data_IF_646282548003
#
_entry.id   IF_646282548003
#
_cell.length_a   1.000
_cell.length_b   1.000
_cell.length_c   1.000
_cell.angle_alpha   90.00
_cell.angle_beta   90.00
_cell.angle_gamma   90.00
#
_symmetry.space_group_name_H-M   'P 1'
#
loop_
_entity.id
_entity.type
_entity.pdbx_description
1 polymer ?
#
# COMPACT_ATOMS: atom_id res chain seq x y z
N UNK A 1 20.00 4.81 -30.71
CA UNK A 1 18.78 3.84 -30.91
C UNK A 1 17.74 5.08 -30.16
N UNK A 2 16.76 4.98 -31.02
CA UNK A 2 15.79 6.04 -31.14
C UNK A 2 14.77 5.57 -29.25
N UNK A 3 14.72 6.10 -28.48
CA UNK A 3 13.84 6.34 -27.28
C UNK A 3 12.24 6.32 -27.57
N UNK A 4 11.40 5.11 -28.03
CA UNK A 4 9.95 4.76 -27.97
C UNK A 4 9.73 4.98 -26.72
N UNK A 5 8.70 6.25 -26.80
CA UNK A 5 8.08 6.85 -25.94
C UNK A 5 6.56 5.53 -25.77
N UNK A 6 6.91 4.86 -25.02
CA UNK A 6 5.50 3.99 -24.57
C UNK A 6 4.41 4.46 -24.45
N UNK A 7 3.23 4.77 -25.16
CA UNK A 7 2.22 5.74 -24.64
C UNK A 7 1.53 5.56 -23.67
N UNK A 8 1.73 4.12 -22.74
CA UNK A 8 1.36 3.86 -21.47
C UNK A 8 1.97 4.63 -20.20
N UNK A 9 3.04 5.38 -20.41
CA UNK A 9 3.46 6.65 -19.34
C UNK A 9 2.63 7.68 -18.92
N UNK A 10 1.44 7.81 -19.55
CA UNK A 10 0.43 8.88 -19.31
C UNK A 10 -0.60 8.53 -18.22
N UNK A 11 -0.77 7.82 -17.92
CA UNK A 11 -2.18 7.01 -17.20
C UNK A 11 -2.45 6.01 -16.20
N UNK A 12 -1.38 5.14 -15.31
CA UNK A 12 -0.74 4.96 -14.01
C UNK A 12 -1.22 6.18 -13.13
N UNK A 13 -2.21 5.79 -12.12
CA UNK A 13 -2.49 6.61 -10.64
C UNK A 13 -0.80 6.53 -10.21
N UNK A 14 -0.45 7.12 -9.70
CA UNK A 14 0.86 7.33 -8.70
C UNK A 14 1.75 5.97 -8.10
N UNK A 15 1.10 5.26 -7.46
CA UNK A 15 1.25 3.99 -7.24
C UNK A 15 1.31 2.76 -8.65
N UNK A 16 0.92 2.89 -8.99
CA UNK A 16 1.21 1.96 -10.55
C UNK A 16 2.78 2.59 -10.90
N UNK A 17 2.65 3.71 -11.15
CA UNK A 17 4.02 4.32 -11.33
C UNK A 17 5.52 3.84 -10.91
N UNK A 18 5.23 4.21 -9.40
CA UNK A 18 6.00 3.75 -8.15
C UNK A 18 6.37 2.45 -8.47
N UNK A 19 5.58 1.19 -9.04
CA UNK A 19 5.79 0.14 -9.12
C UNK A 19 6.98 0.06 -10.82
N UNK A 20 6.18 0.38 -11.74
CA UNK A 20 6.55 0.30 -13.06
C UNK A 20 8.36 0.57 -12.64
N UNK A 21 8.34 1.98 -12.30
CA UNK A 21 9.76 2.67 -12.43
C UNK A 21 10.66 2.27 -11.42
N UNK A 22 10.47 1.86 -10.31
CA UNK A 22 10.97 1.65 -8.88
C UNK A 22 11.20 0.13 -8.12
N UNK A 23 10.41 -0.31 -8.80
CA UNK A 23 10.15 -2.18 -8.24
C UNK A 23 9.79 -2.24 -7.03
N UNK A 24 8.98 -1.13 -6.40
CA UNK A 24 8.66 -1.19 -5.14
C UNK A 24 7.96 -2.63 -4.84
N UNK A 25 8.15 -3.18 -3.96
CA UNK A 25 7.43 -4.75 -3.69
C UNK A 25 6.48 -4.06 -2.28
N UNK A 26 5.86 -3.15 -2.25
CA UNK A 26 5.43 -2.55 -1.49
C UNK A 26 3.60 -2.59 -1.43
N UNK A 27 2.67 -3.41 -0.97
CA UNK A 27 1.34 -3.40 -1.52
C UNK A 27 1.00 -1.87 -0.84
N UNK A 28 1.35 -1.64 0.36
CA UNK A 28 0.91 -0.36 1.42
C UNK A 28 1.15 1.19 1.32
N UNK A 29 2.06 1.46 -0.32
CA UNK A 29 2.85 2.74 -0.80
C UNK A 29 1.70 3.86 -0.78
N UNK A 30 0.27 3.81 -0.42
CA UNK A 30 -0.43 4.46 -0.20
C UNK A 30 -0.93 5.14 1.13
N UNK A 31 -0.32 6.12 1.58
CA UNK A 31 -0.48 6.81 2.89
C UNK A 31 -1.54 6.55 3.46
N UNK A 32 -2.19 5.85 4.56
CA UNK A 32 -3.49 5.72 5.45
C UNK A 32 -4.14 6.94 5.87
N UNK A 33 -5.09 7.22 5.04
CA UNK A 33 -6.33 7.85 5.51
C UNK A 33 -5.18 9.78 5.21
N UNK A 34 -4.61 9.75 4.59
CA UNK A 34 -4.06 11.41 4.46
C UNK A 34 -4.70 11.79 3.21
N UNK A 35 -5.34 11.39 2.38
CA UNK A 35 -6.06 12.13 1.35
C UNK A 35 -7.24 13.08 2.12
N UNK A 36 -7.68 12.44 3.32
CA UNK A 36 -8.76 13.13 4.27
C UNK A 36 -7.94 13.96 4.99
N UNK A 37 -6.99 13.58 5.61
CA UNK A 37 -6.38 14.07 6.83
C UNK A 37 -5.78 15.48 6.57
N UNK A 38 -5.40 15.69 4.81
CA UNK A 38 -4.75 17.06 4.50
C UNK A 38 -5.54 17.68 4.73
N UNK A 39 -7.02 17.47 3.94
CA UNK A 39 -8.17 18.25 4.03
C UNK A 39 -8.85 19.36 5.16
N UNK A 40 -8.68 17.89 6.12
CA UNK A 40 -9.02 18.27 7.80
C UNK A 40 -7.66 19.57 8.09
N UNK A 41 -6.78 19.36 8.10
CA UNK A 41 -5.57 19.73 8.47
C UNK A 41 -5.62 21.39 7.75
N UNK A 42 -5.82 21.44 6.13
CA UNK A 42 -5.81 22.64 5.63
C UNK A 42 -6.78 23.46 5.94
N UNK A 43 -7.90 22.61 6.04
CA UNK A 43 -9.52 24.10 5.97
C UNK A 43 -10.10 23.89 7.38
N UNK A 44 -9.68 22.82 8.15
CA UNK A 44 -9.56 22.94 9.19
C UNK A 44 -11.05 22.23 9.59
N UNK A 45 -11.56 21.44 10.62
CA UNK A 45 -13.08 20.65 10.71
C UNK A 45 -14.18 21.71 10.60
N UNK A 46 -13.94 22.73 10.89
CA UNK A 46 -15.04 24.09 10.91
C UNK A 46 -15.62 23.86 9.28
N UNK A 47 -14.28 24.32 8.53
CA UNK A 47 -15.48 24.28 6.84
C UNK A 47 -16.12 22.99 6.53
N UNK A 48 -16.32 21.96 7.07
CA UNK A 48 -16.97 20.47 6.47
C UNK A 48 -17.79 20.45 7.71
N UNK A 49 -18.06 21.38 8.87
CA UNK A 49 -19.41 21.44 9.84
C UNK A 49 -20.12 22.87 9.24
N UNK A 50 -20.57 22.71 8.32
CA UNK A 50 -21.34 24.23 7.46
C UNK A 50 -22.72 24.09 8.31
N UNK A 51 -23.06 24.55 8.84
CA UNK A 51 -24.68 25.36 9.77
C UNK A 51 -24.88 24.37 11.04
N UNK A 52 -23.54 23.65 11.29
CA UNK A 52 -23.19 23.28 12.74
C UNK A 52 -23.45 21.89 12.79
N UNK A 53 -23.96 21.29 11.22
CA UNK A 53 -24.21 19.66 11.04
C UNK A 53 -22.94 18.96 10.87
N UNK A 54 -23.01 17.65 11.29
CA UNK A 54 -21.91 16.68 11.39
C UNK A 54 -21.69 16.14 10.04
N UNK A 55 -22.57 15.47 9.49
CA UNK A 55 -23.28 15.10 8.23
C UNK A 55 -21.80 14.69 7.60
N UNK A 56 -21.52 15.56 6.86
CA UNK A 56 -19.81 15.77 5.98
C UNK A 56 -18.98 14.99 6.94
N UNK A 57 -18.45 15.47 7.95
CA UNK A 57 -17.68 14.70 8.39
C UNK A 57 -17.86 12.82 8.90
N UNK A 58 -19.41 12.62 9.45
CA UNK A 58 -19.71 11.25 9.42
C UNK A 58 -19.84 10.48 8.22
N UNK A 59 -19.75 10.84 7.09
CA UNK A 59 -20.21 10.19 6.20
C UNK A 59 -18.29 9.95 5.32
N UNK A 60 -17.56 10.67 6.04
CA UNK A 60 -15.82 11.05 5.77
C UNK A 60 -15.53 10.06 6.65
N UNK A 61 -15.60 9.91 7.88
CA UNK A 61 -15.62 8.52 8.84
C UNK A 61 -16.16 7.47 8.44
N UNK A 62 -17.07 7.36 8.17
CA UNK A 62 -17.54 6.36 7.29
C UNK A 62 -17.45 5.43 6.29
N UNK A 63 -16.32 6.05 5.69
CA UNK A 63 -16.26 6.04 4.14
C UNK A 63 -14.58 6.12 4.50
N UNK A 64 -13.95 5.65 5.37
CA UNK A 64 -12.67 6.00 5.56
C UNK A 64 -11.88 4.63 4.92
N UNK A 65 -12.43 3.13 4.72
CA UNK A 65 -11.94 2.48 4.10
C UNK A 65 -11.54 2.80 2.68
N UNK A 66 -12.24 3.88 2.06
CA UNK A 66 -12.08 4.29 0.86
C UNK A 66 -10.41 5.06 0.84
N UNK A 67 -10.43 5.61 2.38
CA UNK A 67 -8.62 5.84 2.21
C UNK A 67 -7.38 4.60 2.55
N UNK A 68 -7.99 3.31 2.39
CA UNK A 68 -7.43 2.61 1.85
C UNK A 68 -6.40 2.43 0.63
N UNK A 69 -4.95 2.05 0.61
CA UNK A 69 -4.38 2.32 -1.01
C UNK A 69 -4.62 1.14 -1.80
N UNK A 70 -5.66 0.34 -1.38
CA UNK A 70 -6.21 -0.83 -2.35
C UNK A 70 -6.46 -0.69 -3.89
N UNK A 71 -7.08 0.46 -4.06
CA UNK A 71 -7.66 0.79 -5.08
C UNK A 71 -6.33 1.19 -6.34
N UNK A 72 -5.67 2.28 -5.87
CA UNK A 72 -4.05 2.81 -6.66
C UNK A 72 -3.28 1.13 -6.97
N UNK A 73 -3.43 0.55 -5.84
CA UNK A 73 -2.83 -0.99 -5.80
C UNK A 73 -3.29 -2.06 -7.23
N UNK A 74 -4.33 -2.29 -6.60
CA UNK A 74 -5.23 -3.09 -7.89
C UNK A 74 -4.56 -3.01 -9.21
N UNK A 75 -4.59 -1.76 -9.08
CA UNK A 75 -4.18 -1.15 -11.13
C UNK A 75 -2.86 -1.68 -11.24
N UNK A 76 -1.65 -1.46 -10.27
CA UNK A 76 -0.67 -1.91 -10.48
C UNK A 76 0.10 -3.43 -11.21
N UNK A 77 -1.14 -4.29 -10.30
CA UNK A 77 -1.12 -6.17 -10.86
C UNK A 77 -2.14 -5.93 -11.90
N UNK A 78 -3.02 -4.96 -12.56
CA UNK A 78 -3.39 -5.47 -13.95
C UNK A 78 -2.35 -5.10 -14.60
N UNK A 79 -1.72 -3.97 -14.71
CA UNK A 79 -0.91 -3.66 -15.49
C UNK A 79 0.38 -4.50 -15.69
N UNK A 80 0.90 -5.64 -14.31
CA UNK A 80 2.01 -6.76 -14.55
C UNK A 80 1.43 -7.52 -15.19
N UNK A 81 0.17 -7.84 -15.34
CA UNK A 81 -0.21 -8.89 -15.64
C UNK A 81 -0.57 -8.57 -16.87
N UNK A 82 -0.86 -7.56 -17.51
CA UNK A 82 -0.59 -7.17 -18.72
C UNK A 82 0.66 -6.85 -19.53
N UNK A 83 1.45 -6.66 -18.72
CA UNK A 83 3.13 -7.00 -19.13
C UNK A 83 3.70 -8.65 -19.46
N UNK A 84 2.83 -9.21 -18.81
CA UNK A 84 3.11 -10.56 -18.85
C UNK A 84 3.13 -11.04 -20.43
N UNK A 85 1.92 -10.34 -21.04
CA UNK A 85 1.26 -10.83 -22.56
C UNK A 85 2.73 -10.28 -23.63
N UNK A 86 3.35 -9.17 -23.09
CA UNK A 86 4.26 -9.12 -23.81
C UNK A 86 5.51 -10.04 -24.02
N UNK A 87 6.10 -10.75 -24.77
CA UNK A 87 6.84 -12.14 -24.94
C UNK A 87 6.36 -13.45 -24.54
N UNK A 88 4.88 -13.17 -24.77
CA UNK A 88 3.91 -14.79 -24.62
C UNK A 88 2.89 -14.71 -25.85
N UNK A 89 2.76 -16.40 -25.94
CA UNK A 89 1.60 -16.30 -26.92
C UNK A 89 0.33 -16.04 -26.55
N UNK A 90 -0.03 -15.56 -25.28
CA UNK A 90 -1.19 -15.01 -24.85
C UNK A 90 -1.68 -13.90 -25.02
N UNK A 91 -2.78 -13.24 -25.14
CA UNK A 91 -3.47 -12.38 -25.95
C UNK A 91 -3.63 -11.87 -24.50
N UNK A 92 -3.87 -10.38 -24.55
CA UNK A 92 -4.20 -9.08 -23.56
C UNK A 92 -5.47 -9.85 -23.04
N UNK A 93 -6.52 -9.79 -23.93
CA UNK A 93 -8.18 -9.89 -23.71
C UNK A 93 -7.96 -11.45 -22.86
N UNK A 94 -7.01 -12.41 -23.25
CA UNK A 94 -7.14 -13.81 -22.40
C UNK A 94 -7.11 -13.02 -20.34
N UNK A 95 -5.70 -12.62 -20.73
CA UNK A 95 -5.63 -12.21 -19.14
C UNK A 95 -6.16 -11.12 -18.45
N UNK A 96 -7.12 -10.47 -19.05
CA UNK A 96 -8.27 -9.42 -18.36
C UNK A 96 -9.12 -10.24 -18.21
N UNK A 97 -9.53 -11.38 -19.21
CA UNK A 97 -10.76 -12.05 -18.60
C UNK A 97 -10.38 -13.26 -17.47
N UNK A 98 -9.14 -13.65 -17.72
CA UNK A 98 -9.05 -14.78 -16.66
C UNK A 98 -8.68 -13.93 -15.19
N UNK A 99 -7.98 -12.23 -14.73
CA UNK A 99 -8.41 -11.36 -14.12
C UNK A 99 -10.06 -11.09 -13.66
N UNK A 100 -10.91 -11.07 -14.71
CA UNK A 100 -12.08 -10.55 -13.98
C UNK A 100 -12.82 -12.29 -13.45
N UNK A 101 -12.43 -13.39 -14.02
CA UNK A 101 -13.12 -14.28 -13.59
C UNK A 101 -12.60 -14.87 -12.41
N UNK A 102 -11.08 -14.49 -11.79
CA UNK A 102 -10.45 -14.49 -10.93
C UNK A 102 -10.99 -13.66 -9.60
N UNK A 103 -11.06 -12.30 -10.31
CA UNK A 103 -12.03 -11.52 -8.93
C UNK A 103 -13.09 -11.59 -8.84
N UNK A 104 -14.29 -12.41 -9.67
CA UNK A 104 -15.56 -12.52 -9.32
C UNK A 104 -15.35 -13.96 -8.31
N UNK A 105 -14.68 -15.20 -8.68
CA UNK A 105 -14.63 -16.13 -7.73
C UNK A 105 -13.99 -15.68 -6.28
N UNK A 106 -13.16 -15.22 -6.27
CA UNK A 106 -12.51 -14.68 -4.98
C UNK A 106 -13.19 -13.64 -4.26
N UNK A 107 -13.90 -13.16 -5.25
CA UNK A 107 -15.19 -12.28 -4.38
C UNK A 107 -16.71 -13.20 -4.15
N UNK A 108 -16.95 -14.01 -4.34
CA UNK A 108 -18.06 -15.11 -4.41
C UNK A 108 -17.03 -15.97 -2.84
N UNK A 109 -15.94 -16.47 -2.96
CA UNK A 109 -15.53 -17.55 -2.03
C UNK A 109 -15.11 -16.29 -1.32
N UNK A 110 -14.94 -14.94 -0.91
CA UNK A 110 -14.94 -13.90 0.15
C UNK A 110 -15.47 -13.88 0.51
N UNK A 111 -16.98 -13.28 0.05
CA UNK A 111 -18.12 -13.23 1.27
C UNK A 111 -18.60 -14.20 1.66
N UNK A 112 -18.66 -15.56 1.12
CA UNK A 112 -19.17 -16.83 1.83
C UNK A 112 -18.11 -16.92 2.65
N UNK A 113 -16.79 -17.16 2.58
CA UNK A 113 -16.27 -17.52 3.68
C UNK A 113 -16.27 -16.60 5.10
N UNK A 114 -15.67 -15.20 4.80
CA UNK A 114 -16.68 -14.08 5.39
C UNK A 114 -17.51 -14.02 6.49
N UNK A 115 -18.82 -13.71 5.55
CA UNK A 115 -19.93 -14.07 5.84
C UNK A 115 -20.32 -15.40 6.92
N UNK A 116 -20.24 -16.67 6.54
CA UNK A 116 -20.46 -17.87 7.19
C UNK A 116 -19.42 -17.80 9.06
N UNK A 117 -18.26 -17.56 8.57
CA UNK A 117 -17.27 -17.61 9.82
C UNK A 117 -17.69 -16.77 10.67
N UNK A 118 -18.20 -15.03 10.42
CA UNK A 118 -18.35 -14.05 10.87
C UNK A 118 -19.93 -14.57 11.67
N UNK A 119 -20.63 -14.89 11.57
CA UNK A 119 -22.28 -15.55 11.69
C UNK A 119 -21.64 -16.46 12.90
N UNK A 120 -20.91 -17.73 12.31
CA UNK A 120 -20.70 -18.64 13.03
C UNK A 120 -19.81 -18.09 14.50
N UNK A 121 -18.59 -17.52 14.42
CA UNK A 121 -17.79 -17.02 15.46
C UNK A 121 -17.37 -15.79 16.29
N UNK A 122 -18.15 -14.71 15.31
CA UNK A 122 -18.93 -13.20 15.69
C UNK A 122 -17.08 -12.36 15.02
N UNK A 123 -17.57 -11.33 13.96
CA UNK A 123 -16.72 -11.07 13.51
C UNK A 123 -15.95 -9.97 13.90
N UNK A 124 -16.09 -9.46 15.36
CA UNK A 124 -15.86 -9.26 16.79
C UNK A 124 -14.46 -9.69 17.07
N UNK A 125 -14.67 -11.19 17.46
CA UNK A 125 -13.65 -12.00 17.94
C UNK A 125 -12.78 -12.08 17.05
N UNK A 126 -12.85 -12.61 15.74
CA UNK A 126 -11.95 -13.56 14.86
C UNK A 126 -11.07 -12.09 14.28
N UNK A 127 -11.39 -10.93 14.36
CA UNK A 127 -10.30 -9.65 14.16
C UNK A 127 -9.18 -10.11 15.07
N UNK A 128 -9.17 -10.52 16.04
CA UNK A 128 -8.38 -9.93 17.12
C UNK A 128 -8.84 -8.89 18.19
N UNK A 129 -10.13 -9.04 18.67
CA UNK A 129 -10.95 -7.93 19.41
C UNK A 129 -11.92 -8.73 20.48
N UNK A 130 -12.57 -8.53 20.95
CA UNK A 130 -13.59 -8.76 22.22
C UNK A 130 -14.74 -8.59 21.95
N UNK A 131 -15.40 -9.27 22.41
CA UNK A 131 -17.11 -9.23 21.97
C UNK A 131 -17.42 -8.07 22.70
N UNK A 132 -17.11 -6.79 23.52
CA UNK A 132 -17.20 -5.70 23.92
C UNK A 132 -16.69 -4.40 23.20
N UNK A 133 -15.47 -4.90 22.52
CA UNK A 133 -14.55 -3.44 21.59
C UNK A 133 -14.57 -3.73 20.19
N UNK A 134 -14.72 -5.26 20.01
CA UNK A 134 -14.47 -5.57 18.41
C UNK A 134 -12.91 -5.45 18.02
N UNK A 135 -13.03 -6.08 16.72
CA UNK A 135 -11.96 -6.44 15.86
C UNK A 135 -11.00 -4.99 16.18
N UNK A 136 -9.79 -5.31 15.49
CA UNK A 136 -8.82 -4.20 15.17
C UNK A 136 -8.88 -4.26 14.02
N UNK A 137 -9.23 -4.65 12.97
CA UNK A 137 -9.22 -4.53 11.56
C UNK A 137 -10.88 -3.43 11.05
N UNK A 138 -11.92 -3.60 12.15
CA UNK A 138 -13.30 -3.56 11.72
C UNK A 138 -13.40 -2.46 12.81
N UNK A 139 -14.16 -2.66 14.01
CA UNK A 139 -14.30 -2.09 15.01
C UNK A 139 -13.58 -1.32 16.22
N UNK A 140 -12.23 -1.61 15.71
CA UNK A 140 -11.25 -0.16 16.41
C UNK A 140 -10.99 0.84 15.37
N UNK A 141 -10.73 0.62 14.30
CA UNK A 141 -10.80 1.16 13.06
C UNK A 141 -11.87 2.92 12.92
N UNK A 142 -13.13 1.97 12.83
CA UNK A 142 -14.06 3.48 12.82
C UNK A 142 -14.07 3.41 14.21
N UNK A 143 -13.58 2.91 15.47
CA UNK A 143 -13.80 3.90 16.37
C UNK A 143 -12.97 4.91 16.81
N UNK A 144 -11.73 4.94 16.22
CA UNK A 144 -10.56 5.73 15.70
C UNK A 144 -11.00 7.09 14.75
N UNK A 145 -11.82 6.43 14.30
CA UNK A 145 -12.60 7.60 13.30
C UNK A 145 -13.37 8.64 13.94
N UNK A 146 -14.12 7.97 14.50
CA UNK A 146 -15.66 8.41 15.15
C UNK A 146 -15.16 9.40 16.43
N UNK A 147 -13.75 8.73 17.18
CA UNK A 147 -13.04 9.30 18.47
C UNK A 147 -12.47 10.44 17.79
N UNK A 148 -11.81 10.44 16.61
CA UNK A 148 -11.20 11.58 15.80
C UNK A 148 -12.18 12.99 15.51
N UNK A 149 -13.45 12.41 14.85
CA UNK A 149 -15.11 13.09 14.52
C UNK A 149 -15.32 13.84 16.06
N UNK A 150 -15.14 12.57 17.15
CA UNK A 150 -15.87 13.56 18.35
C UNK A 150 -14.75 14.64 18.69
N UNK A 151 -13.50 14.05 18.91
CA UNK A 151 -12.59 15.08 19.29
C UNK A 151 -12.52 16.97 18.65
N UNK A 152 -12.77 16.75 17.08
CA UNK A 152 -12.67 17.93 16.57
C UNK A 152 -14.58 18.96 17.24
N UNK A 153 -15.61 17.64 17.84
CA UNK A 153 -16.80 19.19 18.28
C UNK A 153 -15.89 19.31 19.61
N UNK A 154 -15.02 19.16 20.57
CA UNK A 154 -14.39 19.94 21.65
C UNK A 154 -13.64 20.67 21.29
N UNK A 155 -13.03 21.29 20.10
CA UNK A 155 -11.65 21.38 19.20
C UNK A 155 -12.22 22.55 18.59
N UNK A 156 -11.51 24.17 18.70
CA UNK A 156 -11.80 25.14 17.75
C UNK A 156 -12.39 25.26 16.28
N UNK A 157 -11.74 24.26 15.78
CA UNK A 157 -11.87 23.08 14.49
C UNK A 157 -11.31 23.98 13.36
N UNK A 158 -10.28 24.95 14.33
CA UNK A 158 -9.54 25.65 13.33
C UNK A 158 -8.67 24.40 12.25
N UNK A 159 -7.74 25.14 11.29
CA UNK A 159 -7.01 24.64 10.55
C UNK A 159 -5.90 24.04 11.27
N UNK A 160 -4.72 23.71 11.43
CA UNK A 160 -3.43 23.24 11.87
C UNK A 160 -2.68 23.50 10.53
N UNK A 161 -2.21 25.07 11.61
CA UNK A 161 -1.09 25.79 10.64
C UNK A 161 0.25 24.68 10.03
N UNK A 162 0.83 24.51 11.56
CA UNK A 162 1.95 23.91 11.07
C UNK A 162 1.69 22.85 10.53
N UNK A 163 1.13 22.23 10.66
CA UNK A 163 1.09 20.26 9.75
C UNK A 163 0.32 21.21 7.87
N UNK A 164 -0.19 22.45 8.26
CA UNK A 164 -0.51 22.89 6.66
C UNK A 164 0.91 23.28 6.11
N UNK A 165 1.66 23.69 6.93
CA UNK A 165 2.79 24.49 6.18
C UNK A 165 3.64 23.42 5.88
N UNK A 166 3.96 22.20 6.79
CA UNK A 166 4.38 21.17 6.24
C UNK A 166 4.10 20.12 5.01
N UNK A 167 2.70 20.65 4.78
CA UNK A 167 2.12 19.54 3.84
C UNK A 167 2.45 20.24 2.19
N UNK A 168 2.33 22.00 2.44
CA UNK A 168 2.46 22.54 1.10
C UNK A 168 4.28 22.63 1.40
N UNK A 169 5.21 22.85 2.43
CA UNK A 169 6.73 22.50 2.01
C UNK A 169 6.61 20.71 1.49
N UNK A 170 6.35 20.17 1.77
CA UNK A 170 6.33 18.70 1.16
C UNK A 170 6.27 19.00 -0.16
N UNK A 171 5.03 19.31 -0.82
CA UNK A 171 4.42 19.14 -1.61
C UNK A 171 5.41 20.26 -2.67
N UNK A 172 5.84 21.76 -2.64
CA UNK A 172 6.47 22.11 -3.01
C UNK A 172 7.98 21.49 -3.15
N UNK A 173 8.82 20.91 -2.24
CA UNK A 173 9.91 20.29 -2.29
C UNK A 173 10.13 19.03 -3.53
N UNK A 174 8.95 18.35 -3.18
CA UNK A 174 8.11 17.10 -4.33
C UNK A 174 8.50 17.95 -5.70
N UNK A 175 7.72 18.73 -5.93
CA UNK A 175 7.82 19.55 -7.19
C UNK A 175 9.54 20.03 -7.53
N UNK A 176 9.97 20.81 -6.64
CA UNK A 176 11.23 20.95 -6.97
C UNK A 176 12.38 19.91 -7.67
N UNK A 177 12.02 18.54 -6.66
CA UNK A 177 12.61 17.55 -7.07
C UNK A 177 12.69 16.96 -8.51
N UNK A 178 10.55 16.84 -8.94
CA UNK A 178 10.74 16.70 -10.38
C UNK A 178 10.95 17.50 -11.22
N UNK A 179 11.35 18.81 -10.94
CA UNK A 179 11.63 19.34 -11.82
C UNK A 179 13.18 19.77 -12.06
N UNK A 180 14.01 19.26 -10.97
CA UNK A 180 15.11 19.65 -10.93
C UNK A 180 15.91 17.95 -11.72
N UNK A 181 15.19 16.83 -11.35
CA UNK A 181 15.12 15.87 -12.00
C UNK A 181 15.18 15.61 -13.47
N UNK A 182 13.97 16.78 -13.80
CA UNK A 182 14.27 16.72 -15.47
C UNK A 182 15.12 17.67 -16.44
N UNK A 183 15.44 18.50 -15.51
CA UNK A 183 16.32 19.61 -16.10
C UNK A 183 18.14 19.14 -16.26
N UNK A 184 18.03 18.43 -14.84
CA UNK A 184 19.57 17.52 -14.64
C UNK A 184 19.51 16.11 -14.69
N UNK A 185 20.03 16.01 -16.08
CA UNK A 185 19.91 14.04 -15.89
C UNK A 185 20.46 13.74 -14.85
N UNK A 186 21.24 13.96 -14.24
CA UNK A 186 22.42 13.67 -12.98
C UNK A 186 21.95 13.60 -11.99
N UNK A 187 20.55 14.34 -11.36
CA UNK A 187 20.59 14.33 -10.48
C UNK A 187 20.23 13.59 -9.18
N UNK A 188 20.95 13.05 -8.01
CA UNK A 188 20.83 11.90 -7.48
C UNK A 188 19.32 11.75 -6.93
N UNK A 189 18.76 12.57 -6.58
CA UNK A 189 17.58 12.35 -5.61
C UNK A 189 16.10 12.29 -6.79
N UNK A 190 15.61 11.50 -6.66
CA UNK A 190 13.90 10.51 -7.22
C UNK A 190 13.00 11.20 -6.71
N UNK A 191 11.93 11.44 -7.10
CA UNK A 191 10.62 12.11 -6.34
C UNK A 191 10.05 10.76 -5.85
N UNK A 192 10.15 9.66 -6.97
CA UNK A 192 9.29 8.43 -6.65
C UNK A 192 10.04 7.95 -4.98
N UNK A 193 11.23 8.35 -4.86
CA UNK A 193 12.16 7.44 -3.54
C UNK A 193 11.70 9.01 -2.68
N UNK A 194 11.38 10.03 -2.53
CA UNK A 194 10.83 10.92 -1.75
C UNK A 194 9.58 10.37 -1.16
N UNK A 195 8.86 10.37 -2.23
CA UNK A 195 7.46 9.79 -2.01
C UNK A 195 7.23 8.99 -1.10
N UNK A 196 8.34 7.46 -1.30
CA UNK A 196 8.12 6.00 -1.05
C UNK A 196 8.34 6.17 0.79
N UNK A 197 9.62 7.34 1.21
CA UNK A 197 9.69 7.14 2.14
C UNK A 197 9.11 7.82 2.77
N UNK A 198 8.38 8.82 2.58
CA UNK A 198 7.59 10.07 3.63
C UNK A 198 6.28 9.10 3.35
N UNK A 199 6.03 8.16 2.79
CA UNK A 199 4.39 7.44 3.01
C UNK A 199 4.94 5.99 4.05
N UNK A 200 5.70 5.14 4.09
CA UNK A 200 5.83 3.81 4.47
C UNK A 200 7.65 3.70 4.70
N UNK A 201 8.04 4.78 4.79
CA UNK A 201 10.12 4.80 4.83
C UNK A 201 10.39 3.42 6.32
N UNK A 202 9.77 3.65 7.73
CA UNK A 202 10.27 2.99 9.02
C UNK A 202 10.10 1.32 8.22
N UNK A 203 8.92 0.53 7.70
CA UNK A 203 9.20 -0.51 7.86
C UNK A 203 10.38 -1.02 6.33
N UNK A 204 10.55 -0.25 5.18
CA UNK A 204 11.16 -0.39 4.15
C UNK A 204 13.07 -0.22 4.53
N UNK A 205 12.80 0.57 5.02
CA UNK A 205 14.54 1.08 4.68
C UNK A 205 15.75 0.04 5.23
N UNK A 206 15.72 -0.71 6.30
CA UNK A 206 16.42 -1.63 6.60
C UNK A 206 16.54 -2.84 5.48
N UNK A 207 15.25 -3.45 4.81
CA UNK A 207 14.98 -4.18 4.23
C UNK A 207 15.62 -3.92 2.54
N UNK A 208 15.38 -2.43 2.10
CA UNK A 208 15.78 -1.97 1.07
C UNK A 208 17.20 -1.42 0.98
N UNK A 209 18.07 -1.75 2.54
CA UNK A 209 19.14 -0.91 2.85
C UNK A 209 20.07 -2.41 2.77
N UNK A 210 19.56 -3.36 3.14
CA UNK A 210 20.44 -5.23 2.81
C UNK A 210 20.38 -5.23 1.89
N UNK A 211 19.34 -4.83 0.71
CA UNK A 211 19.27 -5.63 -0.33
C UNK A 211 20.39 -4.84 -1.01
N UNK A 212 20.29 -3.04 -1.22
CA UNK A 212 20.93 -2.59 -1.82
C UNK A 212 22.84 -2.77 -1.49
N UNK A 213 22.99 -3.25 -0.34
CA UNK A 213 24.36 -4.01 0.32
C UNK A 213 25.13 -4.93 -0.50
N UNK A 214 24.09 -5.85 -0.65
CA UNK A 214 23.81 -7.75 -0.85
C UNK A 214 24.52 -7.35 -2.74
N UNK A 215 23.52 -6.31 -3.18
CA UNK A 215 23.35 -6.03 -4.89
C UNK A 215 24.85 -5.57 -5.11
N UNK A 216 24.99 -4.47 -4.38
CA UNK A 216 26.27 -3.57 -4.71
C UNK A 216 27.73 -4.56 -4.18
N UNK A 217 27.90 -5.62 -3.43
CA UNK A 217 28.53 -6.50 -3.05
C UNK A 217 28.77 -7.07 -3.94
N UNK A 218 27.52 -7.88 -4.18
CA UNK A 218 27.54 -8.88 -5.81
C UNK A 218 28.45 -8.46 -6.75
N UNK A 219 27.81 -7.32 -7.37
CA UNK A 219 28.18 -6.58 -8.28
C UNK A 219 30.03 -6.29 -8.29
N UNK A 220 30.13 -5.64 -7.33
CA UNK A 220 31.51 -5.33 -7.30
C UNK A 220 32.67 -6.40 -7.34
N UNK A 221 32.71 -7.78 -6.40
CA UNK A 221 33.35 -8.84 -6.21
C UNK A 221 33.14 -10.03 -7.74
N UNK A 222 31.88 -10.15 -7.74
CA UNK A 222 31.85 -10.69 -9.12
C UNK A 222 31.16 -10.34 -10.42
N UNK A 223 30.88 -9.14 -10.55
CA UNK A 223 30.69 -8.30 -12.07
C UNK A 223 29.00 -8.81 -11.85
N UNK A 224 28.62 -8.57 -13.28
CA UNK A 224 27.38 -8.97 -13.65
C UNK A 224 27.15 -10.32 -13.50
N UNK A 225 27.78 -11.11 -14.13
CA UNK A 225 28.34 -12.90 -14.29
C UNK A 225 27.75 -13.41 -13.20
N UNK A 226 28.15 -12.70 -11.86
CA UNK A 226 27.89 -13.52 -10.70
C UNK A 226 26.51 -12.98 -10.26
N UNK A 227 25.83 -11.80 -10.95
CA UNK A 227 24.82 -11.18 -10.43
C UNK A 227 23.89 -12.09 -10.56
N UNK A 228 23.90 -12.23 -12.63
CA UNK A 228 23.02 -13.46 -13.45
C UNK A 228 23.04 -14.92 -12.86
N UNK A 229 23.78 -15.22 -12.41
CA UNK A 229 24.07 -16.46 -11.93
C UNK A 229 23.46 -16.56 -9.98
N UNK A 230 23.33 -15.69 -9.75
CA UNK A 230 22.58 -15.56 -8.44
C UNK A 230 21.06 -15.35 -8.31
N UNK A 231 20.23 -14.72 -9.55
CA UNK A 231 19.09 -14.62 -9.90
C UNK A 231 17.92 -15.72 -9.57
N UNK A 232 18.44 -16.76 -9.48
CA UNK A 232 17.35 -18.33 -9.17
C UNK A 232 17.44 -18.52 -7.82
N UNK A 233 18.84 -17.49 -6.90
CA UNK A 233 18.75 -18.02 -5.60
C UNK A 233 17.98 -16.52 -4.93
N UNK A 234 17.82 -15.52 -5.16
CA UNK A 234 16.98 -14.59 -5.07
C UNK A 234 15.34 -14.42 -5.33
N UNK A 235 15.13 -15.51 -6.92
CA UNK A 235 13.49 -15.91 -6.74
C UNK A 235 13.20 -16.82 -6.09
N UNK A 236 14.71 -18.25 -5.41
CA UNK A 236 14.30 -18.92 -4.32
C UNK A 236 13.48 -18.37 -2.91
N UNK A 237 15.17 -17.54 -2.18
CA UNK A 237 14.31 -17.08 -1.50
C UNK A 237 13.42 -15.95 -1.01
N UNK A 238 12.61 -15.51 -2.33
CA UNK A 238 11.10 -14.39 -2.68
C UNK A 238 10.03 -15.44 -2.30
N UNK A 239 10.13 -16.81 -3.46
CA UNK A 239 9.16 -17.92 -3.41
C UNK A 239 9.66 -18.05 -1.93
N UNK A 240 10.57 -18.41 -1.19
CA UNK A 240 10.02 -19.56 -0.58
C UNK A 240 9.83 -18.65 1.07
N UNK A 241 9.66 -16.90 1.02
CA UNK A 241 8.88 -15.85 1.44
C UNK A 241 7.88 -16.36 1.40
N UNK A 242 7.06 -16.68 0.13
CA UNK A 242 5.47 -16.58 0.33
C UNK A 242 5.06 -17.78 0.78
N UNK A 243 5.98 -18.47 0.15
CA UNK A 243 5.42 -20.27 0.87
C UNK A 243 5.61 -20.23 2.47
N UNK A 244 6.36 -19.60 2.70
CA UNK A 244 6.78 -20.00 4.38
C UNK A 244 5.50 -19.26 4.89
N UNK A 245 5.20 -17.71 4.70
CA UNK A 245 4.02 -16.72 5.03
C UNK A 245 2.63 -17.17 4.59
N UNK A 246 2.51 -17.32 3.45
CA UNK A 246 1.38 -17.71 2.58
C UNK A 246 0.83 -18.82 3.14
N UNK A 247 1.23 -20.14 2.79
CA UNK A 247 1.08 -21.67 3.00
C UNK A 247 1.01 -21.81 4.42
N UNK A 248 2.47 -21.86 4.86
CA UNK A 248 2.81 -22.40 6.03
C UNK A 248 2.21 -21.93 7.43
N UNK A 249 2.77 -20.62 7.64
CA UNK A 249 1.99 -19.82 8.42
C UNK A 249 0.66 -19.67 8.89
N UNK A 250 -0.10 -20.14 7.71
CA UNK A 250 -1.72 -19.93 7.74
C UNK A 250 -1.99 -21.61 8.09
N UNK A 251 -1.50 -22.26 7.83
CA UNK A 251 -1.18 -24.24 8.51
C UNK A 251 -1.26 -24.10 9.71
N UNK A 252 -0.15 -23.23 10.29
CA UNK A 252 0.26 -23.26 11.34
C UNK A 252 -0.74 -23.05 12.29
N UNK A 253 -1.22 -21.69 11.94
CA UNK A 253 -2.40 -21.27 12.46
C UNK A 253 -3.62 -22.23 12.59
N UNK A 254 -3.85 -23.12 11.84
CA UNK A 254 -4.87 -23.86 12.02
C UNK A 254 -4.88 -25.40 13.25
N UNK A 255 -3.05 -25.61 13.49
CA UNK A 255 -2.69 -26.26 14.58
C UNK A 255 -2.63 -25.91 16.16
N UNK A 256 -2.77 -24.25 16.08
CA UNK A 256 -3.24 -24.24 17.53
C UNK A 256 -2.28 -22.79 17.85
N UNK A 257 -2.69 -21.86 18.83
CA UNK A 257 -2.67 -20.82 18.84
C UNK A 257 -1.03 -20.43 19.46
N UNK A 258 -0.51 -21.12 20.30
CA UNK A 258 1.05 -21.51 20.57
C UNK A 258 2.32 -21.97 19.50
N UNK A 259 1.85 -22.44 18.83
CA UNK A 259 2.40 -23.13 17.81
C UNK A 259 2.68 -22.09 16.65
N UNK A 260 1.19 -21.27 16.49
CA UNK A 260 1.44 -19.87 15.99
C UNK A 260 2.08 -18.90 15.96
N UNK A 261 1.74 -18.33 17.28
CA UNK A 261 2.67 -17.27 18.35
C UNK A 261 4.12 -17.49 18.43
N UNK A 262 4.15 -18.85 18.41
CA UNK A 262 5.75 -19.21 18.62
C UNK A 262 6.56 -18.58 17.11
N UNK A 263 5.73 -18.72 16.01
CA UNK A 263 6.35 -18.60 14.65
C UNK A 263 5.82 -17.10 14.14
N UNK A 264 6.48 -16.00 14.46
CA UNK A 264 5.72 -14.43 14.27
C UNK A 264 6.77 -14.59 12.66
N UNK A 265 5.06 -14.09 11.66
CA UNK A 265 5.67 -14.04 10.58
C UNK A 265 5.32 -12.36 10.25
N UNK A 266 6.76 -11.63 9.94
CA UNK A 266 6.33 -10.04 9.94
C UNK A 266 5.98 -9.52 8.47
N UNK A 267 4.91 -9.28 8.07
CA UNK A 267 5.17 -8.41 6.93
C UNK A 267 5.12 -6.92 6.79
N UNK A 268 6.15 -6.88 6.36
CA UNK A 268 6.60 -5.14 6.08
C UNK A 268 5.64 -4.37 4.85
#
# INVERSE_FOLDING_TARGET
MKEEAHPLSGVGGGHTRIRAEAGAPMIWLFPWANNKNVLLQVFGGRYFMRDGSFRTLSVMASLAFLARGYYPQFMAYQLEGFKLTEGTRVSARQVALAIMLALLIGLVIGYWMHLTTYYEYGANILEGGTPEWGGTRGAALIRQEYNRLHGLLGSTGAPDVPRSIAVGFGFVFALGIAVLRRSILSFPLHPLGYAMVTAYGDPLWGAFLSAWIIKKSVIRLGGIGLYRRLIPLFLGITLGHFFTAGILWGILGTMGEEVFRGYGVWFG
#
